data_IF_044517929512
#
_entry.id   IF_044517929512
#
_cell.length_a   1.000
_cell.length_b   1.000
_cell.length_c   1.000
_cell.angle_alpha   90.00
_cell.angle_beta   90.00
_cell.angle_gamma   90.00
#
_symmetry.space_group_name_H-M   'P 1'
#
loop_
_entity.id
_entity.type
_entity.pdbx_description
1 polymer ?
#
# COMPACT_ATOMS: atom_id res chain seq x y z
N UNK A 1 21.75 71.03 -38.61
CA UNK A 1 20.97 70.27 -37.75
C UNK A 1 19.80 69.34 -38.07
N UNK A 2 19.91 69.10 -39.81
CA UNK A 2 18.90 68.30 -40.36
C UNK A 2 18.98 66.63 -40.23
N UNK A 3 20.55 66.01 -40.17
CA UNK A 3 20.60 64.54 -40.51
C UNK A 3 20.82 64.22 -39.30
N UNK A 4 20.34 64.80 -38.05
CA UNK A 4 20.42 63.81 -36.54
C UNK A 4 18.90 63.87 -36.23
N UNK A 5 18.10 64.47 -37.29
CA UNK A 5 16.71 63.68 -36.67
C UNK A 5 16.08 62.87 -37.82
N UNK A 6 16.67 62.68 -38.87
CA UNK A 6 16.61 61.62 -39.42
C UNK A 6 17.13 60.36 -39.62
N UNK A 7 17.99 60.27 -38.98
CA UNK A 7 18.74 59.20 -38.59
C UNK A 7 18.14 58.48 -37.26
N UNK A 8 17.31 59.28 -36.61
CA UNK A 8 16.39 59.40 -35.04
C UNK A 8 15.31 58.82 -35.68
N UNK A 9 14.70 59.17 -36.53
CA UNK A 9 13.43 59.08 -37.39
C UNK A 9 14.01 57.15 -38.01
N UNK A 10 14.73 56.97 -38.34
CA UNK A 10 15.01 55.41 -38.81
C UNK A 10 15.14 54.70 -38.00
N UNK A 11 15.91 54.66 -36.69
CA UNK A 11 16.27 54.43 -35.44
C UNK A 11 15.25 53.74 -34.61
N UNK A 12 14.17 54.62 -34.91
CA UNK A 12 12.76 54.26 -34.07
C UNK A 12 12.04 53.26 -34.75
N UNK A 13 12.17 53.50 -36.04
CA UNK A 13 11.13 52.55 -37.14
C UNK A 13 11.98 51.06 -36.91
N UNK A 14 13.42 51.20 -37.00
CA UNK A 14 13.90 49.78 -36.92
C UNK A 14 13.39 49.22 -35.58
N UNK A 15 13.76 50.28 -34.47
CA UNK A 15 13.08 49.24 -33.04
C UNK A 15 11.76 49.16 -33.24
N UNK A 16 11.18 50.08 -33.37
CA UNK A 16 8.85 49.12 -33.53
C UNK A 16 9.25 48.11 -34.57
N UNK A 17 10.04 47.71 -35.89
CA UNK A 17 10.19 46.92 -36.38
C UNK A 17 10.69 45.27 -35.45
N UNK A 18 11.72 45.93 -34.79
CA UNK A 18 12.39 44.68 -34.01
C UNK A 18 11.36 44.25 -33.19
N UNK A 19 10.87 45.12 -31.89
CA UNK A 19 9.68 44.71 -30.64
C UNK A 19 8.65 43.99 -31.82
N UNK A 20 7.83 44.53 -32.81
CA UNK A 20 6.45 43.93 -33.66
C UNK A 20 6.96 42.11 -34.00
N UNK A 21 8.11 42.29 -34.49
CA UNK A 21 8.88 40.89 -35.14
C UNK A 21 8.95 40.11 -34.26
N UNK A 22 10.02 40.19 -33.13
CA UNK A 22 10.41 39.18 -31.97
C UNK A 22 8.94 39.37 -30.90
N UNK A 23 8.99 40.09 -30.11
CA UNK A 23 8.25 40.64 -28.85
C UNK A 23 6.60 39.93 -28.98
N UNK A 24 5.74 40.33 -29.71
CA UNK A 24 4.46 40.26 -30.54
C UNK A 24 4.57 38.60 -30.63
N UNK A 25 5.27 37.67 -31.56
CA UNK A 25 5.02 36.59 -31.90
C UNK A 25 5.63 35.57 -30.45
N UNK A 26 6.53 35.88 -29.90
CA UNK A 26 6.79 34.95 -27.93
C UNK A 26 5.73 35.40 -27.27
N UNK A 27 5.00 36.77 -27.35
CA UNK A 27 3.47 36.90 -26.45
C UNK A 27 2.51 35.99 -27.31
N UNK A 28 2.45 35.99 -28.11
CA UNK A 28 1.43 34.73 -28.82
C UNK A 28 1.60 33.57 -28.56
N UNK A 29 2.99 33.29 -28.57
CA UNK A 29 3.54 31.52 -28.11
C UNK A 29 2.97 31.43 -26.81
N UNK A 30 3.46 32.18 -26.12
CA UNK A 30 3.04 32.03 -24.56
C UNK A 30 1.50 32.27 -24.26
N UNK A 31 0.06 32.70 -24.86
CA UNK A 31 -0.43 32.97 -25.09
C UNK A 31 -1.24 31.74 -25.74
N UNK A 32 -0.76 30.92 -26.94
CA UNK A 32 -1.21 30.04 -27.57
C UNK A 32 -1.08 28.64 -26.64
N UNK A 33 0.47 28.46 -26.82
CA UNK A 33 0.83 27.41 -25.53
C UNK A 33 0.70 27.37 -24.37
N UNK A 34 -0.73 28.03 -23.93
CA UNK A 34 -1.30 28.09 -22.52
C UNK A 34 -0.19 27.50 -21.67
N UNK A 35 0.57 27.68 -21.14
CA UNK A 35 1.40 27.04 -20.32
C UNK A 35 0.48 26.75 -19.28
N UNK A 36 -0.29 25.10 -19.20
CA UNK A 36 -0.41 24.34 -18.48
C UNK A 36 0.74 24.01 -17.79
N UNK A 37 0.79 24.86 -16.95
CA UNK A 37 1.33 24.63 -15.26
C UNK A 37 0.96 22.93 -15.17
N UNK A 38 1.58 22.15 -14.54
CA UNK A 38 1.15 21.09 -14.48
C UNK A 38 0.32 20.74 -13.79
N UNK A 39 -1.19 20.88 -13.57
CA UNK A 39 -1.71 20.73 -12.60
C UNK A 39 -1.39 20.22 -11.55
N UNK A 40 -0.91 21.16 -10.38
CA UNK A 40 -0.57 21.47 -9.15
C UNK A 40 -0.42 19.94 -8.52
N UNK A 41 0.52 18.61 -9.34
CA UNK A 41 1.18 17.69 -8.25
C UNK A 41 1.16 18.62 -7.21
N UNK A 42 0.97 17.92 -6.49
CA UNK A 42 0.99 18.18 -4.76
C UNK A 42 2.55 17.83 -4.44
N UNK A 43 3.28 18.75 -3.90
CA UNK A 43 5.18 18.66 -4.01
C UNK A 43 4.81 17.35 -2.74
N UNK A 44 4.90 16.52 -2.94
CA UNK A 44 4.71 15.28 -2.17
C UNK A 44 6.30 15.00 -1.57
N UNK A 45 7.30 15.56 -2.35
CA UNK A 45 8.71 15.91 -2.22
C UNK A 45 8.41 17.11 -0.59
N UNK A 46 8.31 16.65 0.17
CA UNK A 46 9.42 17.11 1.61
C UNK A 46 9.09 16.92 2.64
N UNK A 47 9.83 16.44 3.30
CA UNK A 47 10.04 15.93 4.84
C UNK A 47 8.73 15.01 5.70
N UNK A 48 7.75 14.63 4.92
CA UNK A 48 7.34 13.56 5.38
C UNK A 48 7.89 12.67 6.70
N UNK A 49 7.18 12.58 7.24
CA UNK A 49 8.21 11.88 8.77
C UNK A 49 7.24 10.74 9.88
N UNK A 50 7.46 9.68 10.01
CA UNK A 50 6.79 8.83 11.15
C UNK A 50 7.51 8.69 12.29
N UNK A 51 6.38 8.99 12.81
CA UNK A 51 7.07 9.34 14.66
C UNK A 51 6.65 7.10 15.07
N UNK A 52 7.86 7.35 15.73
CA UNK A 52 7.94 5.88 16.35
C UNK A 52 7.76 5.95 17.82
N UNK A 53 6.76 5.58 18.50
CA UNK A 53 6.47 5.56 20.06
C UNK A 53 7.27 4.33 20.59
N UNK A 54 8.76 4.23 21.19
CA UNK A 54 8.92 2.72 21.76
C UNK A 54 8.81 2.88 23.37
N UNK A 55 7.60 3.24 23.91
CA UNK A 55 7.04 4.08 25.28
C UNK A 55 7.99 4.59 26.02
N UNK A 56 9.78 4.51 25.87
CA UNK A 56 10.58 5.17 26.95
C UNK A 56 10.89 6.18 25.97
N UNK A 57 11.16 6.66 24.25
CA UNK A 57 11.49 7.35 23.57
C UNK A 57 10.56 7.53 22.17
N UNK A 58 10.39 8.58 21.58
CA UNK A 58 9.79 8.89 20.48
C UNK A 58 10.87 9.60 19.59
N UNK A 59 10.72 9.05 18.37
CA UNK A 59 12.03 9.22 17.66
C UNK A 59 11.02 9.21 16.07
N UNK A 60 10.96 10.85 15.18
CA UNK A 60 10.72 10.74 14.25
C UNK A 60 11.63 10.34 12.85
N UNK A 61 11.27 9.41 11.88
CA UNK A 61 11.90 9.56 11.27
C UNK A 61 11.93 9.27 9.59
N UNK A 62 12.78 9.69 8.77
CA UNK A 62 11.89 9.67 7.51
C UNK A 62 10.99 8.87 6.85
N UNK A 63 10.73 9.03 5.89
CA UNK A 63 9.86 7.89 5.20
C UNK A 63 10.36 6.77 4.48
N UNK A 64 11.58 7.06 3.99
CA UNK A 64 12.29 5.92 2.64
C UNK A 64 12.79 5.29 4.14
N UNK A 65 13.64 5.91 5.09
CA UNK A 65 14.07 5.26 6.29
C UNK A 65 12.92 3.91 7.35
N UNK A 66 11.70 4.47 7.35
CA UNK A 66 10.44 4.20 8.05
C UNK A 66 10.15 2.54 6.83
N UNK A 67 10.54 3.02 5.54
CA UNK A 67 10.00 1.47 4.69
C UNK A 67 10.95 0.94 4.52
N UNK A 68 12.45 1.23 4.35
CA UNK A 68 13.44 0.20 5.38
C UNK A 68 13.32 -0.60 6.21
N UNK A 69 12.95 -0.01 7.59
CA UNK A 69 12.41 -1.05 8.56
C UNK A 69 10.89 -2.07 8.59
N UNK A 70 10.31 -1.44 7.42
CA UNK A 70 9.16 -2.33 7.36
C UNK A 70 9.34 -3.42 6.08
N UNK A 71 10.06 -2.95 4.94
CA UNK A 71 11.08 -4.31 4.42
C UNK A 71 11.19 -5.06 4.83
N UNK A 72 12.32 -4.43 5.50
CA UNK A 72 12.86 -5.61 6.24
C UNK A 72 12.24 -6.37 7.48
N UNK A 73 11.53 -6.21 7.56
CA UNK A 73 10.34 -7.02 8.60
C UNK A 73 9.33 -7.91 7.60
N UNK A 74 9.22 -7.66 6.19
CA UNK A 74 9.05 -8.39 5.22
C UNK A 74 10.50 -9.46 4.23
N UNK A 75 11.58 -9.32 4.66
CA UNK A 75 12.12 -10.11 3.22
C UNK A 75 12.81 -11.43 3.94
N UNK A 76 12.20 -11.86 2.78
CA UNK A 76 12.67 -13.54 2.66
C UNK A 76 13.98 -13.68 1.75
N UNK A 77 14.90 -14.99 2.36
CA UNK A 77 15.76 -15.18 0.94
C UNK A 77 15.14 -15.51 0.23
N UNK A 78 16.00 -15.12 -0.56
CA UNK A 78 16.18 -15.35 -2.30
C UNK A 78 14.57 -13.87 -2.92
N UNK A 79 13.96 -13.21 -2.13
CA UNK A 79 13.23 -12.02 -2.74
C UNK A 79 13.60 -11.36 -3.75
N UNK A 80 12.62 -11.87 -5.10
CA UNK A 80 13.06 -11.11 -6.24
C UNK A 80 13.04 -9.33 -5.99
N UNK A 81 13.68 -8.38 -6.85
CA UNK A 81 13.80 -7.30 -6.87
C UNK A 81 12.88 -6.20 -6.95
N UNK A 82 11.60 -6.74 -7.78
CA UNK A 82 10.74 -6.17 -8.40
C UNK A 82 9.20 -6.55 -7.25
N UNK A 83 9.19 -7.50 -6.38
CA UNK A 83 8.39 -7.75 -5.38
C UNK A 83 9.14 -6.27 -4.23
N UNK A 84 10.35 -6.34 -3.78
CA UNK A 84 10.44 -5.49 -2.81
C UNK A 84 10.59 -3.54 -3.16
N UNK A 85 10.23 -3.58 -4.59
CA UNK A 85 9.95 -2.70 -5.58
C UNK A 85 8.75 -2.23 -5.26
N UNK A 86 7.61 -3.08 -5.46
CA UNK A 86 6.43 -3.55 -5.60
C UNK A 86 5.72 -2.77 -4.18
N UNK A 87 6.79 -3.59 -2.79
CA UNK A 87 6.32 -3.18 -1.78
C UNK A 87 6.49 -1.85 -1.14
N UNK A 88 7.37 -1.23 -1.77
CA UNK A 88 7.71 -0.09 -1.30
C UNK A 88 6.93 0.90 -1.83
N UNK A 89 6.39 0.74 -2.96
CA UNK A 89 5.42 1.43 -3.52
C UNK A 89 3.98 1.42 -2.42
N UNK A 90 3.56 0.13 -2.33
CA UNK A 90 2.41 0.09 -1.28
C UNK A 90 2.71 0.28 -0.03
N UNK A 91 3.61 0.72 0.49
CA UNK A 91 4.18 1.01 1.91
C UNK A 91 4.34 2.95 2.09
N UNK A 92 5.09 3.13 0.44
CA UNK A 92 4.61 4.70 0.59
C UNK A 92 3.33 5.52 0.40
N UNK A 93 2.70 4.30 -0.32
CA UNK A 93 1.10 5.21 -0.74
C UNK A 93 0.19 4.79 0.33
N UNK A 94 0.63 4.05 1.41
CA UNK A 94 -0.33 3.75 2.69
C UNK A 94 -0.13 5.03 3.41
N UNK A 95 1.56 5.10 3.37
CA UNK A 95 1.93 6.80 4.41
C UNK A 95 1.80 7.80 4.66
N UNK A 96 1.65 7.99 2.84
CA UNK A 96 0.90 9.42 2.88
C UNK A 96 -0.49 9.45 2.87
N UNK A 97 -0.98 8.29 2.14
CA UNK A 97 -2.44 8.50 3.15
C UNK A 97 -2.93 8.47 3.99
N UNK A 98 -2.31 8.08 4.74
CA UNK A 98 -2.68 8.01 6.84
C UNK A 98 -2.22 9.29 6.86
N UNK A 99 -1.04 9.86 5.70
CA UNK A 99 -0.74 11.50 6.70
C UNK A 99 -1.83 12.15 6.02
N UNK A 100 -2.11 12.36 5.14
CA UNK A 100 -3.22 13.47 4.26
C UNK A 100 -2.52 14.76 4.37
N UNK A 101 -2.95 15.68 4.79
CA UNK A 101 -2.35 17.22 4.48
C UNK A 101 -1.69 17.04 5.53
N UNK A 102 -0.98 16.00 6.80
CA UNK A 102 0.06 16.42 7.48
C UNK A 102 1.33 16.03 6.98
N UNK A 103 2.38 16.54 7.91
CA UNK A 103 3.89 16.25 7.51
C UNK A 103 4.07 15.00 8.52
N UNK A 104 3.22 14.33 9.60
CA UNK A 104 3.66 13.11 10.15
C UNK A 104 2.37 12.70 10.25
N UNK A 105 2.96 11.17 10.81
CA UNK A 105 1.79 10.08 11.15
C UNK A 105 2.16 9.19 12.14
N UNK A 106 1.65 8.83 13.33
CA UNK A 106 2.69 7.59 14.05
C UNK A 106 2.40 6.39 13.28
N UNK A 107 3.35 5.63 13.93
CA UNK A 107 3.49 4.40 13.05
C UNK A 107 2.46 3.24 13.92
N UNK A 108 1.69 3.44 14.66
CA UNK A 108 0.54 2.32 15.16
C UNK A 108 -0.39 2.89 14.32
N UNK A 109 -0.94 4.28 13.41
CA UNK A 109 -1.50 4.00 12.66
C UNK A 109 -1.90 3.74 11.18
N UNK A 110 -0.31 2.99 10.88
CA UNK A 110 -0.20 2.30 10.22
C UNK A 110 -0.33 0.99 10.12
N UNK A 111 -0.58 0.23 11.04
CA UNK A 111 -0.71 -0.85 11.21
C UNK A 111 0.82 -2.11 10.61
N UNK A 112 1.68 -1.38 10.31
CA UNK A 112 2.95 -2.22 9.80
C UNK A 112 4.14 -2.42 10.90
N UNK A 113 4.90 -3.48 10.96
CA UNK A 113 5.62 -4.19 11.78
C UNK A 113 6.64 -3.13 11.24
N UNK A 114 7.58 -2.77 12.00
CA UNK A 114 8.78 -1.80 11.85
C UNK A 114 9.80 -2.56 12.95
N UNK A 115 10.78 -2.98 11.69
CA UNK A 115 12.46 -3.29 12.55
C UNK A 115 13.23 -1.85 12.19
N UNK A 116 13.71 -1.54 13.39
CA UNK A 116 15.06 -0.66 13.53
C UNK A 116 16.23 -1.15 12.99
N UNK A 117 17.07 -0.48 12.63
CA UNK A 117 18.24 -0.29 12.00
C UNK A 117 19.33 -1.77 13.20
N UNK A 118 19.16 -1.47 14.23
CA UNK A 118 19.94 -2.25 15.00
C UNK A 118 19.22 -3.96 15.12
N UNK A 119 17.69 -3.98 15.39
CA UNK A 119 17.05 -4.99 15.17
C UNK A 119 17.82 -5.85 13.92
N UNK A 120 17.74 -4.87 12.22
CA UNK A 120 18.20 -5.26 11.47
C UNK A 120 19.75 -6.06 11.24
N UNK A 121 20.49 -5.41 11.91
CA UNK A 121 22.31 -6.11 12.40
C UNK A 121 21.86 -7.04 13.01
N UNK A 122 21.50 -7.32 14.08
CA UNK A 122 21.20 -8.45 14.66
C UNK A 122 20.19 -9.56 14.21
N UNK A 123 19.22 -8.99 13.14
CA UNK A 123 18.72 -10.39 12.26
C UNK A 123 19.39 -10.80 11.53
N UNK A 124 20.16 -9.62 10.59
CA UNK A 124 20.89 -11.08 9.44
C UNK A 124 22.21 -11.28 9.89
N UNK A 125 22.75 -10.63 10.37
CA UNK A 125 24.24 -10.62 10.93
C UNK A 125 25.11 -10.73 9.78
N UNK A 126 25.97 -11.39 9.61
CA UNK A 126 26.62 -11.96 7.97
C UNK A 126 26.13 -10.92 7.14
N UNK A 127 24.87 -11.25 6.80
CA UNK A 127 24.26 -10.80 5.55
C UNK A 127 23.46 -9.37 5.82
N UNK A 128 23.84 -8.56 6.89
CA UNK A 128 23.30 -7.51 6.77
C UNK A 128 23.76 -5.96 6.01
N UNK A 129 24.99 -6.32 5.23
CA UNK A 129 25.53 -5.74 4.37
C UNK A 129 24.70 -5.30 3.19
N UNK A 130 24.55 -7.00 2.67
CA UNK A 130 24.11 -7.11 1.31
C UNK A 130 22.54 -7.09 1.33
N UNK A 131 21.81 -7.75 2.38
CA UNK A 131 20.30 -7.17 2.63
C UNK A 131 19.88 -5.88 2.73
N UNK A 132 20.53 -4.78 3.52
CA UNK A 132 20.40 -3.19 3.81
C UNK A 132 20.45 -3.04 2.31
N UNK A 133 21.28 -2.99 1.53
CA UNK A 133 22.28 -2.49 0.44
C UNK A 133 20.90 -3.00 -0.71
N UNK A 134 20.38 -4.25 -0.58
CA UNK A 134 19.51 -4.39 -1.62
C UNK A 134 17.84 -3.63 -1.68
N UNK A 135 17.41 -3.72 -0.05
CA UNK A 135 16.76 -2.85 0.60
C UNK A 135 16.78 -1.14 -0.04
N UNK A 136 17.77 -0.37 -0.16
CA UNK A 136 18.29 0.79 -0.42
C UNK A 136 18.20 1.25 -1.57
N UNK A 137 18.39 -0.06 -2.66
CA UNK A 137 18.96 0.24 -4.13
C UNK A 137 17.28 0.08 -4.73
N UNK A 138 16.21 -1.08 -3.73
CA UNK A 138 14.37 -1.16 -4.17
C UNK A 138 13.97 0.31 -4.43
N UNK A 139 14.10 0.57 -2.98
CA UNK A 139 13.31 1.56 -2.69
C UNK A 139 13.82 2.89 -3.06
N UNK A 140 15.11 3.27 -3.42
CA UNK A 140 15.47 4.52 -4.09
C UNK A 140 15.35 4.46 -5.71
N UNK A 141 15.34 3.42 -6.41
CA UNK A 141 14.57 2.96 -7.43
C UNK A 141 13.48 3.10 -8.19
N UNK A 142 12.71 3.25 -6.86
CA UNK A 142 11.06 3.83 -6.73
C UNK A 142 10.80 4.81 -6.11
N UNK A 143 11.52 6.10 -6.08
CA UNK A 143 11.30 6.62 -4.91
C UNK A 143 10.40 7.53 -5.46
N UNK A 144 9.27 8.61 -4.63
CA UNK A 144 8.43 9.31 -4.83
C UNK A 144 7.83 8.63 -5.37
N UNK A 145 7.28 7.36 -6.18
CA UNK A 145 6.14 6.51 -6.46
C UNK A 145 5.10 6.06 -6.01
N UNK A 146 3.89 6.22 -6.15
CA UNK A 146 2.56 6.05 -4.99
C UNK A 146 2.07 5.64 -6.00
N UNK A 147 0.36 4.81 -5.58
CA UNK A 147 -0.32 4.42 -6.01
C UNK A 147 -1.35 5.60 -6.26
N UNK A 148 -2.36 5.61 -7.39
CA UNK A 148 -3.44 6.47 -7.35
C UNK A 148 -4.81 5.51 -7.79
N UNK A 149 -6.12 6.36 -7.91
CA UNK A 149 -6.95 6.12 -8.47
C UNK A 149 -7.95 7.52 -8.56
N UNK A 150 -8.15 7.73 -9.83
CA UNK A 150 -8.99 8.82 -9.82
C UNK A 150 -8.08 10.41 -8.70
N UNK A 151 -6.99 10.34 -9.35
CA UNK A 151 -6.43 10.97 -8.45
C UNK A 151 -5.91 11.25 -6.76
N UNK A 152 -6.24 10.32 -6.39
CA UNK A 152 -6.28 10.08 -4.81
C UNK A 152 -5.82 8.49 -4.21
N UNK A 153 -4.64 8.74 -3.44
CA UNK A 153 -3.98 7.68 -3.04
C UNK A 153 -5.14 6.29 -2.39
N UNK A 154 -4.43 5.18 -2.74
CA UNK A 154 -5.36 4.34 -2.97
C UNK A 154 -4.76 3.30 -1.76
N UNK A 155 -5.81 2.96 -1.16
CA UNK A 155 -5.17 1.35 -0.35
C UNK A 155 -4.90 0.37 -0.75
N UNK A 156 -3.73 -0.24 -0.61
CA UNK A 156 -3.37 -1.35 -1.09
C UNK A 156 -3.12 -2.85 -0.48
N UNK A 157 -4.47 -3.07 -0.17
CA UNK A 157 -4.38 -4.51 0.40
C UNK A 157 -3.47 -5.51 -0.11
N UNK A 158 -3.15 -6.53 0.41
CA UNK A 158 -1.94 -7.80 0.18
C UNK A 158 -2.26 -8.78 0.79
N UNK A 159 -1.77 -9.76 0.18
CA UNK A 159 -1.93 -11.34 0.88
C UNK A 159 -0.55 -11.67 -0.16
N UNK A 160 -0.47 -12.63 0.74
CA UNK A 160 0.81 -13.37 0.32
C UNK A 160 0.64 -14.44 -0.55
N UNK A 161 -0.46 -15.51 -0.54
CA UNK A 161 -0.82 -16.29 -1.27
C UNK A 161 -2.46 -16.10 -1.42
N UNK A 162 -3.01 -16.46 -2.44
CA UNK A 162 -4.58 -16.60 -3.06
C UNK A 162 -4.68 -18.12 -2.84
N UNK A 163 -6.33 -18.33 -3.25
CA UNK A 163 -6.45 -19.56 -3.45
C UNK A 163 -6.60 -19.37 -4.73
N UNK A 164 -5.85 -18.78 -5.53
CA UNK A 164 -5.56 -18.89 -7.07
C UNK A 164 -6.06 -17.77 -7.92
N UNK A 165 -6.91 -16.99 -7.02
CA UNK A 165 -7.25 -15.90 -7.44
C UNK A 165 -7.25 -14.50 -6.35
N UNK A 166 -6.73 -13.38 -6.66
CA UNK A 166 -7.76 -12.24 -5.85
C UNK A 166 -9.21 -11.89 -5.46
N UNK A 167 -9.40 -10.97 -5.05
CA UNK A 167 -11.24 -11.03 -4.26
C UNK A 167 -11.08 -9.56 -4.96
N UNK A 168 -11.88 -9.30 -5.48
CA UNK A 168 -12.88 -8.29 -5.51
C UNK A 168 -13.22 -7.73 -4.50
N UNK A 169 -13.23 -6.01 -4.27
CA UNK A 169 -14.34 -5.65 -2.96
C UNK A 169 -16.01 -5.74 -3.79
N UNK A 170 -16.74 -6.15 -3.03
CA UNK A 170 -17.93 -6.40 -3.64
C UNK A 170 -19.43 -5.29 -3.81
N UNK A 171 -18.91 -3.90 -3.06
CA UNK A 171 -19.82 -2.70 -2.50
C UNK A 171 -19.31 -1.89 -3.84
N UNK A 172 -18.39 -2.08 -4.43
CA UNK A 172 -17.44 -0.70 -5.10
C UNK A 172 -16.45 0.12 -4.49
N UNK A 173 -16.22 0.37 -3.31
CA UNK A 173 -15.66 1.13 -2.22
C UNK A 173 -13.74 0.98 -2.65
N UNK A 174 -13.69 -0.13 -3.42
CA UNK A 174 -11.89 -0.11 -3.47
C UNK A 174 -12.69 -0.42 -5.08
N UNK A 175 -12.75 0.64 -6.44
CA UNK A 175 -12.21 -0.26 -7.95
C UNK A 175 -11.65 -0.76 -8.46
N UNK A 176 -10.43 -0.24 -7.44
CA UNK A 176 -8.90 -0.79 -7.99
C UNK A 176 -9.05 -2.00 -7.81
N UNK A 177 -9.54 -2.53 -7.03
CA UNK A 177 -9.68 -3.78 -6.43
C UNK A 177 -10.43 -4.76 -7.19
N UNK A 178 -10.16 -4.94 -8.28
CA UNK A 178 -10.28 -6.39 -9.55
C UNK A 178 -9.98 -7.70 -9.20
N UNK A 179 -10.76 -8.83 -9.30
CA UNK A 179 -10.63 -10.20 -9.26
C UNK A 179 -9.69 -10.27 -10.60
N UNK A 180 -8.70 -10.71 -10.15
CA UNK A 180 -7.11 -11.24 -11.29
C UNK A 180 -6.94 -12.77 -10.75
N UNK A 181 -6.35 -13.25 -11.75
CA UNK A 181 -5.69 -14.91 -11.82
C UNK A 181 -4.79 -14.96 -11.15
N UNK A 182 -3.95 -15.77 -10.32
CA UNK A 182 -2.82 -15.78 -9.80
C UNK A 182 -2.70 -17.65 -9.46
N UNK A 183 -2.21 -17.89 -11.00
CA UNK A 183 -2.02 -19.43 -10.96
C UNK A 183 -0.66 -19.73 -10.79
N UNK A 184 0.23 -19.23 -10.31
CA UNK A 184 1.45 -19.50 -10.00
C UNK A 184 1.63 -19.68 -8.20
N UNK A 185 0.54 -19.07 -7.49
CA UNK A 185 -0.14 -19.59 -6.14
C UNK A 185 0.04 -20.86 -6.02
N UNK A 186 -0.91 -21.40 -6.77
CA UNK A 186 -0.80 -22.77 -6.78
C UNK A 186 1.38 -24.04 -6.69
N UNK A 187 2.27 -22.83 -6.90
CA UNK A 187 3.71 -23.81 -6.68
C UNK A 187 3.91 -23.61 -5.30
N UNK A 188 3.53 -22.68 -5.25
CA UNK A 188 4.01 -22.12 -3.41
C UNK A 188 4.02 -23.03 -2.53
N UNK A 189 4.87 -23.67 -1.31
CA UNK A 189 4.74 -24.26 -0.63
C UNK A 189 3.16 -24.74 0.31
N UNK A 190 3.34 -23.25 0.84
CA UNK A 190 2.23 -22.67 1.83
C UNK A 190 0.43 -22.94 1.09
N UNK A 191 0.98 -22.71 -0.03
CA UNK A 191 -0.65 -23.55 -0.88
C UNK A 191 -1.86 -24.14 -0.23
N UNK A 192 -1.39 -25.05 0.21
CA UNK A 192 -2.26 -25.69 0.87
C UNK A 192 -1.51 -26.34 2.77
N UNK A 193 -2.67 -25.72 3.36
CA UNK A 193 -1.94 -26.17 4.90
C UNK A 193 -3.43 -27.17 5.44
N UNK A 194 -2.84 -28.18 6.20
CA UNK A 194 -3.71 -28.74 6.66
C UNK A 194 -3.76 -29.04 8.46
N UNK A 195 -5.15 -28.38 8.70
CA UNK A 195 -4.52 -28.43 10.21
C UNK A 195 -5.45 -29.53 11.11
N UNK A 196 -4.67 -30.31 11.68
CA UNK A 196 -5.52 -31.45 12.83
C UNK A 196 -5.81 -30.88 14.13
N UNK A 197 -7.01 -30.96 14.17
CA UNK A 197 -8.00 -30.68 15.60
C UNK A 197 -8.55 -31.89 16.09
N UNK A 198 -8.27 -32.07 17.07
CA UNK A 198 -9.48 -33.27 17.87
C UNK A 198 -10.90 -32.54 18.13
N UNK A 199 -11.85 -33.28 18.14
CA UNK A 199 -13.36 -33.23 18.31
C UNK A 199 -13.73 -32.04 19.30
N UNK A 200 -12.57 -32.48 20.70
CA UNK A 200 -12.47 -32.22 22.28
C UNK A 200 -11.92 -30.32 21.68
N UNK A 201 -10.89 -30.39 21.34
CA UNK A 201 -9.81 -29.25 21.19
C UNK A 201 -11.08 -28.49 20.27
N UNK A 202 -11.62 -28.54 18.91
CA UNK A 202 -12.23 -27.75 18.26
C UNK A 202 -13.87 -27.46 18.97
N UNK A 203 -14.24 -28.32 19.89
CA UNK A 203 -15.60 -27.62 20.22
C UNK A 203 -15.14 -26.73 21.82
N UNK A 204 -13.85 -27.13 22.23
CA UNK A 204 -13.27 -26.19 23.32
C UNK A 204 -13.06 -24.42 22.66
N UNK A 205 -12.11 -24.58 21.58
CA UNK A 205 -11.90 -23.53 20.66
C UNK A 205 -13.69 -22.69 20.18
N UNK A 206 -14.28 -23.01 19.82
CA UNK A 206 -15.58 -23.02 19.37
C UNK A 206 -16.31 -21.69 20.95
N UNK A 207 -16.50 -23.16 21.58
CA UNK A 207 -16.73 -22.66 22.94
C UNK A 207 -16.21 -20.92 23.23
N UNK A 208 -14.91 -21.09 22.99
CA UNK A 208 -14.26 -19.85 23.82
C UNK A 208 -14.57 -18.72 23.42
N UNK A 209 -14.37 -19.20 21.63
CA UNK A 209 -14.11 -17.30 20.67
C UNK A 209 -15.87 -17.02 20.19
N UNK A 210 -16.57 -18.33 19.77
CA UNK A 210 -18.08 -17.48 18.98
C UNK A 210 -19.25 -17.21 20.53
N UNK A 211 -19.32 -16.10 20.81
CA UNK A 211 -20.09 -15.32 21.89
C UNK A 211 -20.96 -16.78 22.68
N UNK A 212 -20.71 -16.54 23.66
CA UNK A 212 -20.28 -17.98 24.28
C UNK A 212 -21.74 -19.18 23.69
N UNK A 213 -21.25 -19.98 22.86
CA UNK A 213 -21.12 -21.50 23.32
C UNK A 213 -21.35 -21.94 25.08
N UNK A 214 -21.61 -21.37 25.69
CA UNK A 214 -21.90 -21.65 27.50
C UNK A 214 -23.15 -22.45 27.52
N UNK A 215 -22.37 -23.46 27.82
CA UNK A 215 -23.53 -24.23 28.23
C UNK A 215 -24.94 -24.72 27.84
N UNK A 216 -25.47 -24.39 26.94
CA UNK A 216 -26.97 -24.62 26.47
C UNK A 216 -26.78 -25.80 25.67
N UNK A 217 -27.72 -26.68 25.25
CA UNK A 217 -28.53 -27.79 24.24
C UNK A 217 -28.76 -26.89 22.91
N UNK A 218 -28.98 -25.68 23.08
CA UNK A 218 -29.13 -24.28 22.15
C UNK A 218 -27.98 -24.37 21.03
N UNK A 219 -26.92 -24.40 21.61
CA UNK A 219 -25.50 -24.06 20.17
C UNK A 219 -25.84 -25.24 19.00
N UNK A 220 -26.52 -26.41 19.17
CA UNK A 220 -26.63 -26.95 17.89
C UNK A 220 -25.25 -27.72 17.60
N UNK A 221 -24.06 -27.22 18.25
CA UNK A 221 -22.74 -28.16 18.35
C UNK A 221 -22.56 -29.52 18.87
N UNK A 222 -22.24 -30.41 18.29
CA UNK A 222 -21.96 -31.87 18.95
C UNK A 222 -20.60 -31.98 19.48
N UNK A 223 -20.74 -32.58 20.77
CA UNK A 223 -19.34 -33.12 21.26
C UNK A 223 -18.47 -34.18 20.99
N UNK A 224 -19.46 -35.04 20.28
CA UNK A 224 -19.06 -36.35 19.74
C UNK A 224 -18.55 -36.47 17.97
N UNK A 225 -19.25 -35.25 17.37
CA UNK A 225 -19.26 -35.36 15.95
C UNK A 225 -19.25 -33.92 15.34
N UNK A 226 -18.56 -33.01 16.22
CA UNK A 226 -18.91 -31.75 15.81
C UNK A 226 -18.68 -30.92 14.41
N UNK A 227 -18.39 -31.95 13.54
CA UNK A 227 -18.23 -31.42 12.00
C UNK A 227 -19.33 -31.97 11.04
N UNK A 228 -20.27 -32.81 11.65
CA UNK A 228 -21.41 -33.25 11.27
C UNK A 228 -22.84 -31.80 11.66
N UNK A 229 -21.88 -31.02 12.11
CA UNK A 229 -22.76 -29.55 12.57
C UNK A 229 -22.28 -28.45 11.61
N UNK A 230 -21.25 -28.63 11.61
CA UNK A 230 -20.35 -27.87 10.61
C UNK A 230 -20.72 -27.27 9.26
N UNK A 231 -21.47 -26.42 8.32
CA UNK A 231 -21.52 -26.30 7.34
C UNK A 231 -21.05 -24.89 6.67
N UNK A 232 -20.61 -25.22 5.47
CA UNK A 232 -20.44 -23.79 4.42
C UNK A 232 -21.95 -23.21 3.74
N UNK A 233 -21.60 -21.99 4.34
CA UNK A 233 -23.38 -21.51 3.91
C UNK A 233 -22.83 -20.28 2.27
N UNK A 234 -21.93 -20.02 2.35
CA UNK A 234 -21.71 -18.99 1.23
C UNK A 234 -20.35 -18.84 0.78
N UNK A 235 -19.97 -18.53 0.03
CA UNK A 235 -18.43 -18.78 -0.60
C UNK A 235 -18.73 -17.38 -1.68
N UNK A 236 -17.94 -16.64 -1.78
CA UNK A 236 -17.86 -15.59 -2.80
C UNK A 236 -17.15 -15.97 -4.34
N UNK A 237 -16.91 -15.50 -4.92
CA UNK A 237 -16.83 -15.62 -6.79
C UNK A 237 -15.20 -15.85 -6.86
N UNK A 238 -14.39 -15.80 -5.49
CA UNK A 238 -12.89 -16.08 -5.68
C UNK A 238 -12.84 -17.68 -4.51
N UNK A 239 -14.32 -18.19 -4.41
CA UNK A 239 -13.79 -19.26 -3.44
C UNK A 239 -14.13 -19.12 -1.52
N UNK A 240 -13.67 -18.72 -1.45
CA UNK A 240 -13.21 -17.71 0.05
C UNK A 240 -14.56 -18.27 0.71
N UNK A 241 -14.99 -19.00 2.22
CA UNK A 241 -16.01 -18.94 2.42
C UNK A 241 -16.24 -17.30 3.20
N UNK A 242 -17.97 -17.00 2.63
CA UNK A 242 -17.49 -15.85 3.24
C UNK A 242 -18.68 -15.85 4.83
N UNK A 243 -19.64 -17.16 4.79
CA UNK A 243 -20.43 -17.28 5.75
C UNK A 243 -19.96 -18.66 6.14
N UNK A 244 -19.97 -19.93 7.46
CA UNK A 244 -19.88 -20.76 7.87
C UNK A 244 -20.94 -20.75 9.08
N UNK A 245 -21.87 -21.93 9.59
CA UNK A 245 -22.39 -22.80 10.27
C UNK A 245 -21.82 -23.39 11.36
N UNK A 246 -21.88 -22.87 12.35
CA UNK A 246 -20.99 -23.90 13.54
C UNK A 246 -22.31 -24.28 14.49
N UNK A 247 -22.62 -24.92 14.56
CA UNK A 247 -23.74 -25.62 14.98
C UNK A 247 -25.06 -24.86 14.75
N UNK A 248 -25.46 -23.61 15.34
CA UNK A 248 -26.81 -22.80 14.85
C UNK A 248 -26.44 -21.49 15.14
N UNK A 249 -25.02 -21.37 15.31
CA UNK A 249 -24.47 -19.80 14.82
C UNK A 249 -24.07 -19.90 13.67
N UNK A 250 -24.29 -18.57 12.66
CA UNK A 250 -23.34 -18.15 11.41
C UNK A 250 -22.25 -17.19 12.12
N UNK A 251 -21.28 -17.59 11.37
CA UNK A 251 -20.22 -16.63 11.92
C UNK A 251 -20.05 -16.64 10.20
N UNK A 252 -18.54 -15.15 10.10
CA UNK A 252 -18.12 -15.18 8.82
C UNK A 252 -16.67 -15.98 8.60
N UNK A 253 -16.70 -17.00 7.22
CA UNK A 253 -15.44 -17.12 7.60
C UNK A 253 -13.93 -16.86 8.00
N UNK A 254 -13.61 -15.39 8.05
CA UNK A 254 -12.80 -14.94 8.28
C UNK A 254 -12.59 -15.22 10.23
N UNK A 255 -13.35 -14.91 10.83
CA UNK A 255 -14.12 -15.15 12.17
C UNK A 255 -13.50 -16.58 12.41
N UNK A 256 -14.17 -17.75 11.79
CA UNK A 256 -13.77 -19.30 11.83
C UNK A 256 -12.20 -19.86 11.98
N UNK A 257 -11.47 -18.85 10.61
CA UNK A 257 -9.85 -19.07 10.26
C UNK A 257 -9.37 -19.12 11.77
#
# INVERSE_FOLDING_TARGET
MHGRRIELGIMKKALLVTIVCFVIPGFFTLMLTGVRQPSQEADIGRNGRVRIDAGKSVTDIGVDDYIAGVLASRLEYGSEPELIKTQAVMIRTQIYRAMKDSFSVNDDELAMTYISKKERMKLWQGDYEANESLIEDCTAAVSQLVMRCNNELIDCPYTYITAGKTRSMSDGAMPWLKQAECPDDSSTEQYISIKYISNQDFVKLCSKKFAPVTEAASSGLSKDAPLETVQIVERDRSDYVNRIKVGNIVISGEEFA
#
